data_IF_304457321942
#
_entry.id   IF_304457321942
#
_cell.length_a   1.000
_cell.length_b   1.000
_cell.length_c   1.000
_cell.angle_alpha   90.00
_cell.angle_beta   90.00
_cell.angle_gamma   90.00
#
_symmetry.space_group_name_H-M   'P 1'
#
loop_
_entity.id
_entity.type
_entity.pdbx_description
1 polymer ?
#
# COMPACT_ATOMS: atom_id res chain seq x y z
N UNK A 1 15.66 -14.70 12.55
CA UNK A 1 14.30 -14.36 12.33
C UNK A 1 13.43 -15.56 13.15
N UNK A 2 13.68 -16.58 13.00
CA UNK A 2 12.46 -17.61 13.39
C UNK A 2 12.59 -17.46 14.92
N UNK A 3 13.57 -17.13 15.89
CA UNK A 3 13.33 -17.05 16.99
C UNK A 3 12.56 -15.58 17.69
N UNK A 4 12.28 -14.58 16.82
CA UNK A 4 11.69 -13.20 16.95
C UNK A 4 10.16 -13.40 16.90
N UNK A 5 9.54 -13.95 16.09
CA UNK A 5 8.39 -14.15 15.64
C UNK A 5 7.69 -15.41 17.15
N UNK A 6 8.48 -16.55 17.28
CA UNK A 6 8.01 -17.14 18.32
C UNK A 6 8.02 -16.34 19.97
N UNK A 7 9.10 -15.62 20.07
CA UNK A 7 9.32 -14.65 21.26
C UNK A 7 7.67 -13.70 21.26
N UNK A 8 7.46 -13.15 20.25
CA UNK A 8 6.25 -12.35 20.38
C UNK A 8 4.99 -13.10 20.86
N UNK A 9 4.79 -14.45 20.34
CA UNK A 9 4.01 -15.16 20.27
C UNK A 9 3.56 -15.62 21.88
N UNK A 10 4.66 -15.70 22.28
CA UNK A 10 5.13 -16.64 23.81
C UNK A 10 4.67 -15.38 24.83
N UNK A 11 4.88 -13.75 24.51
CA UNK A 11 4.64 -13.06 25.28
C UNK A 11 3.23 -12.31 25.20
N UNK A 12 2.72 -12.76 24.01
CA UNK A 12 1.23 -12.75 24.01
C UNK A 12 0.19 -14.01 24.46
N UNK A 13 0.91 -15.12 24.50
CA UNK A 13 0.23 -16.24 25.06
C UNK A 13 0.93 -16.01 26.55
N UNK A 14 1.64 -15.64 27.62
CA UNK A 14 1.53 -15.25 28.69
C UNK A 14 0.83 -14.16 28.98
N UNK A 15 0.77 -13.69 28.58
CA UNK A 15 -0.53 -12.41 28.79
C UNK A 15 -1.94 -12.59 29.17
N UNK A 16 -2.07 -13.89 28.27
CA UNK A 16 -4.00 -14.56 28.09
C UNK A 16 -4.07 -15.73 28.76
N UNK A 17 -2.79 -16.18 29.25
CA UNK A 17 -2.89 -17.87 29.62
C UNK A 17 -2.06 -17.68 31.01
N UNK A 18 -1.32 -16.73 31.05
CA UNK A 18 -0.43 -16.90 32.57
C UNK A 18 -0.60 -17.00 33.92
N UNK A 19 -0.04 -17.51 34.89
CA UNK A 19 0.53 -17.44 36.52
C UNK A 19 0.36 -16.31 36.93
N UNK A 20 0.47 -16.20 37.88
CA UNK A 20 0.69 -14.96 38.97
C UNK A 20 1.72 -13.78 38.21
N UNK A 21 2.32 -14.26 38.04
CA UNK A 21 3.13 -13.47 36.89
C UNK A 21 2.46 -12.38 35.37
N UNK A 22 1.07 -13.41 35.57
CA UNK A 22 0.44 -12.67 34.26
C UNK A 22 -0.10 -11.05 34.42
N UNK A 23 0.13 -10.26 35.44
CA UNK A 23 -0.46 -8.99 35.78
C UNK A 23 0.94 -7.96 35.28
N UNK A 24 1.68 -8.32 35.13
CA UNK A 24 2.78 -7.75 34.27
C UNK A 24 2.71 -7.79 32.57
N UNK A 25 2.75 -9.14 32.44
CA UNK A 25 2.66 -9.36 30.85
C UNK A 25 0.72 -8.63 30.41
N UNK A 26 -0.04 -8.74 31.10
CA UNK A 26 -1.92 -7.71 30.77
C UNK A 26 -1.45 -6.39 30.32
N UNK A 27 -0.17 -5.72 30.73
CA UNK A 27 0.39 -4.35 30.49
C UNK A 27 1.17 -3.96 29.27
N UNK A 28 1.44 -4.97 28.70
CA UNK A 28 2.38 -4.85 27.45
C UNK A 28 1.04 -4.80 26.48
N UNK A 29 1.39 -3.85 25.37
CA UNK A 29 0.93 -4.06 23.97
C UNK A 29 1.91 -3.90 22.92
N UNK A 30 2.00 -4.72 22.08
CA UNK A 30 2.63 -5.08 21.05
C UNK A 30 1.81 -4.51 19.88
N UNK A 31 2.57 -3.63 18.75
CA UNK A 31 1.92 -3.07 17.55
C UNK A 31 3.30 -3.95 16.55
N UNK A 32 2.40 -4.58 15.95
CA UNK A 32 3.65 -5.29 14.80
C UNK A 32 3.18 -4.70 13.40
N UNK A 33 3.93 -4.22 12.75
CA UNK A 33 3.47 -3.43 11.08
C UNK A 33 4.62 -4.16 10.07
N UNK A 34 3.75 -4.92 9.17
CA UNK A 34 3.71 -5.77 7.96
C UNK A 34 3.37 -5.31 6.70
N UNK A 35 4.52 -4.83 5.62
CA UNK A 35 3.90 -4.95 4.42
C UNK A 35 3.90 -6.23 3.72
N UNK A 36 2.44 -6.40 2.93
CA UNK A 36 2.83 -7.30 2.04
C UNK A 36 3.39 -7.50 0.53
N UNK A 37 3.58 -6.53 0.59
CA UNK A 37 5.04 -6.20 -0.66
C UNK A 37 5.89 -7.35 -0.81
N UNK A 38 6.81 -8.02 0.28
CA UNK A 38 7.51 -8.98 0.25
C UNK A 38 7.03 -10.16 1.27
N UNK A 39 6.98 -11.30 0.20
CA UNK A 39 6.29 -12.41 0.81
C UNK A 39 7.09 -13.24 1.89
N UNK A 40 7.32 -13.16 3.33
CA UNK A 40 8.09 -13.51 4.18
C UNK A 40 7.97 -15.06 4.65
N UNK A 41 9.14 -15.83 4.00
CA UNK A 41 8.38 -17.15 4.39
C UNK A 41 7.98 -18.01 5.66
N UNK A 42 6.64 -17.69 5.95
CA UNK A 42 6.56 -18.18 7.85
C UNK A 42 5.58 -18.82 7.84
N UNK A 43 6.02 -20.16 8.77
CA UNK A 43 5.14 -21.12 9.00
C UNK A 43 3.50 -19.90 9.26
N UNK A 44 2.41 -20.60 9.01
CA UNK A 44 1.38 -20.29 8.99
C UNK A 44 0.94 -20.41 10.75
N UNK A 45 1.73 -21.76 11.64
CA UNK A 45 1.10 -21.71 12.97
C UNK A 45 1.33 -21.38 13.54
N UNK A 46 3.20 -20.44 12.96
CA UNK A 46 4.11 -19.74 13.99
C UNK A 46 4.17 -18.01 13.49
N UNK A 47 2.99 -17.48 12.96
CA UNK A 47 2.53 -16.51 12.50
C UNK A 47 2.84 -15.51 13.42
N UNK A 48 3.32 -14.34 13.90
CA UNK A 48 2.98 -13.30 14.80
C UNK A 48 1.60 -12.74 14.50
N UNK A 49 0.97 -12.97 13.09
CA UNK A 49 0.23 -12.31 12.47
C UNK A 49 -0.96 -12.52 12.49
N UNK A 50 -1.29 -13.80 13.41
CA UNK A 50 -2.47 -14.62 13.39
C UNK A 50 -3.25 -14.48 14.48
N UNK A 51 -2.22 -13.24 15.39
CA UNK A 51 -2.60 -13.44 17.07
C UNK A 51 -2.23 -11.99 16.99
N UNK A 52 -3.76 -11.82 17.82
CA UNK A 52 -4.19 -10.33 18.05
C UNK A 52 -5.46 -9.91 17.62
N UNK A 53 -5.43 -8.38 17.49
CA UNK A 53 -6.29 -7.41 16.81
C UNK A 53 -6.02 -7.33 15.19
N UNK A 54 -6.58 -7.46 14.52
CA UNK A 54 -5.64 -7.38 13.04
C UNK A 54 -6.59 -5.97 12.68
N UNK A 55 -5.84 -5.19 12.09
CA UNK A 55 -6.41 -3.38 11.92
C UNK A 55 -5.82 -3.43 10.22
N UNK A 56 -6.93 -3.56 9.03
CA UNK A 56 -6.18 -2.97 8.13
C UNK A 56 -6.36 -1.31 7.85
N UNK A 57 -5.12 -0.71 6.98
CA UNK A 57 -5.28 0.72 6.71
C UNK A 57 -5.65 0.69 5.28
N UNK A 58 -6.81 1.32 5.35
CA UNK A 58 -7.50 1.47 4.19
C UNK A 58 -6.79 3.03 3.15
N UNK A 59 -6.72 3.04 1.99
CA UNK A 59 -6.83 4.35 1.48
C UNK A 59 -7.00 5.58 2.06
N UNK A 60 -6.52 6.76 2.04
CA UNK A 60 -7.35 8.03 2.74
C UNK A 60 -8.50 8.00 1.55
N UNK A 61 -10.19 8.40 2.27
CA UNK A 61 -10.75 9.13 1.75
C UNK A 61 -10.59 10.78 1.30
N UNK A 62 -11.63 11.39 0.58
CA UNK A 62 -11.62 12.33 0.40
C UNK A 62 -11.19 13.53 1.02
N UNK A 63 -12.21 13.32 2.17
CA UNK A 63 -12.05 14.43 3.70
C UNK A 63 -10.46 13.88 4.30
N UNK A 64 -10.15 12.80 4.59
CA UNK A 64 -8.75 12.31 4.81
C UNK A 64 -7.47 13.31 3.79
N UNK A 65 -7.93 13.25 2.97
CA UNK A 65 -6.75 13.51 2.25
C UNK A 65 -7.02 15.80 1.98
N UNK A 66 -7.98 15.98 2.00
CA UNK A 66 -8.33 17.36 2.83
C UNK A 66 -7.80 17.99 3.83
N UNK A 67 -8.04 17.04 5.18
CA UNK A 67 -7.28 17.39 6.37
C UNK A 67 -5.63 16.98 6.49
N UNK A 68 -4.93 16.52 5.74
CA UNK A 68 -4.05 16.34 5.29
C UNK A 68 -3.43 17.13 4.74
N UNK A 69 -3.97 17.64 3.27
CA UNK A 69 -3.41 19.37 2.98
C UNK A 69 -3.75 20.24 3.73
N UNK A 70 -4.61 20.23 4.68
CA UNK A 70 -4.26 21.18 5.87
C UNK A 70 -3.24 21.22 6.59
N UNK A 71 -2.78 20.01 7.17
CA UNK A 71 -1.71 20.23 7.51
C UNK A 71 -0.55 20.59 7.14
N UNK A 72 -0.23 20.64 5.61
CA UNK A 72 0.85 21.22 4.85
C UNK A 72 0.55 22.41 3.86
N UNK A 73 -0.44 23.16 5.43
CA UNK A 73 -0.89 24.68 4.78
C UNK A 73 -1.18 24.72 3.24
N UNK A 74 -1.74 23.43 2.34
CA UNK A 74 -2.31 23.28 1.21
C UNK A 74 -3.76 24.21 1.50
N UNK A 75 -4.61 24.38 0.87
CA UNK A 75 -5.87 24.90 0.96
C UNK A 75 -6.16 24.47 -0.84
N UNK A 76 -6.67 23.55 -1.21
CA UNK A 76 -6.85 22.64 -2.52
C UNK A 76 -8.39 23.01 -2.33
N UNK A 77 -8.59 23.13 -3.61
CA UNK A 77 -10.46 22.85 -4.27
C UNK A 77 -10.52 21.69 -4.16
N UNK A 78 -12.06 21.52 -3.89
CA UNK A 78 -12.91 20.19 -4.45
C UNK A 78 -12.17 18.99 -5.32
N UNK A 79 -12.40 19.93 -6.49
CA UNK A 79 -11.61 19.72 -7.73
C UNK A 79 -10.25 19.01 -7.89
N UNK A 80 -9.64 19.54 -7.35
CA UNK A 80 -7.93 18.83 -7.13
C UNK A 80 -7.77 18.18 -6.20
N UNK A 81 -8.67 17.85 -4.89
CA UNK A 81 -8.86 16.96 -4.12
C UNK A 81 -9.27 15.67 -5.19
N UNK A 82 -10.11 15.68 -5.54
CA UNK A 82 -11.23 14.89 -6.93
C UNK A 82 -9.85 14.22 -7.57
N UNK A 83 -9.14 15.21 -8.23
CA UNK A 83 -8.18 14.48 -9.69
C UNK A 83 -7.20 14.46 -8.69
N UNK A 84 -6.85 14.65 -7.91
CA UNK A 84 -5.49 13.87 -6.99
C UNK A 84 -6.25 12.25 -6.74
N UNK A 85 -7.45 12.09 -5.92
CA UNK A 85 -8.00 11.17 -5.69
C UNK A 85 -8.26 9.92 -6.42
N UNK A 86 -8.36 10.65 -7.89
CA UNK A 86 -8.86 9.77 -9.12
C UNK A 86 -7.26 9.28 -9.78
N UNK A 87 -6.45 9.96 -9.60
CA UNK A 87 -4.81 9.35 -9.75
C UNK A 87 -4.35 8.64 -9.23
N UNK A 88 -4.39 8.62 -7.31
CA UNK A 88 -3.27 7.49 -6.84
C UNK A 88 -4.42 6.91 -5.71
N UNK A 89 -5.59 7.28 -5.47
CA UNK A 89 -6.55 6.38 -4.74
C UNK A 89 -6.64 6.78 -3.47
N UNK A 90 -6.17 7.81 -2.95
CA UNK A 90 -5.85 7.88 -2.01
C UNK A 90 -4.83 7.02 -1.03
N UNK A 91 -4.44 6.71 -1.95
CA UNK A 91 -2.73 6.09 -1.34
C UNK A 91 -2.06 7.05 -0.19
N UNK A 92 -2.02 6.52 0.84
CA UNK A 92 -1.31 7.42 1.96
C UNK A 92 0.14 8.29 1.23
N UNK A 93 1.28 7.56 1.24
CA UNK A 93 2.24 8.16 0.55
C UNK A 93 2.27 8.52 -0.35
N UNK A 94 1.62 8.23 -1.36
CA UNK A 94 1.94 9.11 -2.75
C UNK A 94 1.13 10.52 -2.56
N UNK A 95 -0.14 10.70 -1.56
CA UNK A 95 -0.99 11.30 -1.52
C UNK A 95 0.28 12.60 -0.59
N UNK A 96 0.78 12.21 0.18
CA UNK A 96 1.66 12.73 1.42
C UNK A 96 2.97 13.29 0.42
N UNK A 97 3.71 12.76 -0.03
CA UNK A 97 4.59 13.19 -1.41
C UNK A 97 4.24 14.13 -2.65
N UNK A 98 2.94 14.28 -3.04
CA UNK A 98 2.40 15.51 -3.50
C UNK A 98 2.41 16.61 -3.03
N UNK A 99 2.18 16.38 -1.85
CA UNK A 99 1.73 17.52 -0.93
C UNK A 99 2.93 18.46 -0.08
N UNK A 100 3.99 17.02 0.06
CA UNK A 100 5.51 18.34 0.47
C UNK A 100 6.29 18.45 -0.43
N UNK A 101 5.79 17.80 -2.06
CA UNK A 101 6.41 18.98 -2.87
C UNK A 101 5.46 19.91 -3.34
N UNK A 102 4.39 19.84 -3.28
CA UNK A 102 3.55 21.17 -3.64
C UNK A 102 3.69 22.10 -2.76
N UNK A 103 3.90 21.92 -0.92
CA UNK A 103 3.63 22.75 0.07
C UNK A 103 5.79 23.57 0.10
N UNK A 104 6.32 22.55 -0.57
CA UNK A 104 7.73 23.76 -0.87
C UNK A 104 8.15 24.23 -1.98
N UNK A 105 6.87 24.22 -2.55
CA UNK A 105 7.15 24.72 -3.97
C UNK A 105 8.13 24.44 -5.48
N UNK A 106 7.93 23.38 -5.12
CA UNK A 106 9.17 22.59 -5.94
C UNK A 106 8.45 21.95 -7.39
N UNK A 107 7.26 22.39 -7.41
CA UNK A 107 6.64 22.26 -8.71
C UNK A 107 4.96 22.79 -8.44
N UNK A 108 4.33 23.17 -9.39
CA UNK A 108 2.89 23.45 -9.63
C UNK A 108 2.16 22.54 -9.52
N UNK A 109 0.78 22.53 -9.52
CA UNK A 109 -0.27 21.27 -9.93
C UNK A 109 -0.05 20.98 -10.89
N UNK A 110 -0.18 21.81 -12.08
CA UNK A 110 -0.67 21.41 -13.26
C UNK A 110 0.78 20.54 -13.67
N UNK A 111 2.13 21.11 -13.13
CA UNK A 111 3.05 20.23 -13.54
C UNK A 111 3.14 18.70 -12.84
N UNK A 112 2.24 18.82 -11.68
CA UNK A 112 2.14 17.26 -10.88
C UNK A 112 1.46 16.80 -11.69
N UNK A 113 0.40 16.99 -12.20
CA UNK A 113 -0.88 16.33 -12.81
C UNK A 113 -0.26 15.39 -14.17
N UNK A 114 0.81 16.58 -14.54
CA UNK A 114 1.16 16.38 -16.53
C UNK A 114 1.97 15.17 -16.27
N UNK A 115 3.18 15.34 -14.98
CA UNK A 115 4.42 14.12 -15.39
C UNK A 115 4.33 13.98 -13.82
N UNK A 116 3.51 13.14 -13.23
CA UNK A 116 2.73 12.48 -12.18
C UNK A 116 3.22 10.52 -12.83
N UNK A 117 2.98 10.23 -14.14
CA UNK A 117 2.72 8.66 -14.41
C UNK A 117 4.50 9.01 -15.32
N UNK A 118 5.24 9.44 -14.89
CA UNK A 118 6.74 9.77 -15.76
C UNK A 118 8.00 9.27 -15.25
N UNK A 119 9.30 8.98 -15.52
CA UNK A 119 10.02 9.01 -15.06
C UNK A 119 10.82 10.71 -14.63
N UNK A 120 9.95 11.42 -15.19
CA UNK A 120 10.44 13.29 -14.62
C UNK A 120 9.13 13.71 -13.50
N UNK A 121 8.21 12.64 -12.86
CA UNK A 121 7.27 13.00 -12.29
C UNK A 121 7.68 12.46 -10.40
N UNK A 122 7.49 13.16 -9.77
CA UNK A 122 7.59 13.05 -8.33
C UNK A 122 7.14 11.66 -7.79
N UNK A 123 7.11 10.89 -8.75
CA UNK A 123 6.35 9.42 -8.20
C UNK A 123 7.26 8.30 -8.77
N UNK A 124 8.60 8.85 -9.65
CA UNK A 124 9.44 8.38 -10.28
C UNK A 124 9.81 6.91 -9.52
N UNK A 125 10.86 7.38 -8.03
CA UNK A 125 11.41 6.65 -7.32
C UNK A 125 10.55 5.00 -7.17
N UNK A 126 9.29 5.05 -7.12
CA UNK A 126 8.66 4.23 -6.85
C UNK A 126 8.05 3.50 -7.54
N UNK A 127 7.90 3.76 -8.57
CA UNK A 127 7.05 3.35 -10.01
C UNK A 127 8.21 2.77 -10.06
N UNK A 128 9.43 3.03 -10.53
CA UNK A 128 10.81 2.25 -10.80
C UNK A 128 11.27 1.58 -9.84
N UNK A 129 10.97 1.45 -8.96
CA UNK A 129 10.84 -0.06 -7.37
C UNK A 129 9.75 -1.14 -7.97
N UNK A 130 8.50 -0.36 -7.81
CA UNK A 130 7.18 -1.46 -8.62
C UNK A 130 7.77 -2.17 -10.17
N UNK A 131 8.27 -1.21 -10.95
CA UNK A 131 9.13 -2.03 -11.98
C UNK A 131 10.03 -3.08 -12.21
N UNK A 132 10.83 -2.60 -11.14
CA UNK A 132 12.29 -3.94 -10.87
C UNK A 132 11.43 -5.11 -10.20
N UNK A 133 10.43 -4.29 -9.22
CA UNK A 133 10.21 -5.67 -8.64
C UNK A 133 9.23 -6.62 -9.71
N UNK A 134 8.30 -6.61 -10.62
CA UNK A 134 7.97 -6.50 -11.53
C UNK A 134 8.62 -7.89 -12.65
N UNK A 135 9.61 -6.87 -13.26
CA UNK A 135 11.02 -7.18 -14.10
C UNK A 135 11.67 -8.37 -13.49
N UNK A 136 11.58 -8.57 -12.29
CA UNK A 136 12.26 -9.95 -11.84
C UNK A 136 11.07 -11.10 -11.84
N UNK A 137 10.13 -10.83 -11.72
CA UNK A 137 9.19 -11.85 -12.04
C UNK A 137 8.24 -11.47 -13.49
N UNK A 138 8.76 -12.59 -14.29
CA UNK A 138 8.06 -12.16 -15.61
C UNK A 138 6.17 -12.24 -16.07
N UNK A 139 6.31 -13.32 -15.15
CA UNK A 139 4.75 -13.89 -15.61
C UNK A 139 3.89 -13.11 -14.77
N UNK A 140 4.38 -12.27 -13.13
CA UNK A 140 3.81 -11.29 -12.67
C UNK A 140 3.58 -9.81 -13.42
N UNK A 141 4.91 -9.42 -14.07
CA UNK A 141 4.67 -8.55 -15.27
C UNK A 141 3.69 -8.62 -16.53
N UNK A 142 3.47 -9.64 -17.25
CA UNK A 142 2.50 -10.23 -17.97
C UNK A 142 1.27 -10.17 -17.39
N UNK A 143 0.99 -10.66 -16.54
CA UNK A 143 -0.50 -10.41 -15.80
C UNK A 143 -0.86 -8.98 -15.43
N UNK A 144 0.56 -8.00 -14.64
CA UNK A 144 -0.16 -6.93 -14.34
C UNK A 144 -0.01 -5.87 -15.96
N UNK A 145 0.33 -6.52 -17.11
CA UNK A 145 0.15 -5.26 -18.20
C UNK A 145 -1.27 -6.04 -18.82
N UNK A 146 -1.31 -7.48 -18.67
CA UNK A 146 -3.03 -7.47 -19.03
C UNK A 146 -4.13 -6.83 -18.07
N UNK A 147 -3.94 -6.48 -16.93
CA UNK A 147 -4.63 -5.72 -15.84
C UNK A 147 -4.72 -4.13 -16.39
N UNK A 148 -3.70 -3.48 -16.24
CA UNK A 148 -3.32 -2.13 -17.46
C UNK A 148 -3.92 -1.74 -18.37
N UNK A 149 -4.20 -2.91 -19.25
CA UNK A 149 -4.29 -2.67 -20.76
C UNK A 149 -6.07 -2.86 -21.06
N UNK A 150 -6.53 -3.58 -19.59
CA UNK A 150 -8.15 -3.77 -19.96
C UNK A 150 -8.98 -3.17 -19.35
N UNK A 151 -10.00 -2.26 -19.90
CA UNK A 151 -11.03 -1.40 -19.83
C UNK A 151 -11.72 -1.91 -19.06
N UNK A 152 -12.15 -3.57 -18.79
CA UNK A 152 -12.62 -4.29 -17.67
C UNK A 152 -11.98 -4.93 -16.65
N UNK A 153 -12.66 -5.15 -15.15
CA UNK A 153 -11.54 -6.16 -14.34
C UNK A 153 -11.21 -7.49 -15.09
N UNK A 154 -10.34 -7.94 -14.93
CA UNK A 154 -9.76 -9.52 -15.89
C UNK A 154 -9.38 -10.37 -14.42
N UNK A 155 -9.64 -11.61 -14.94
CA UNK A 155 -9.42 -12.84 -13.95
C UNK A 155 -8.32 -13.11 -14.61
N UNK A 156 -7.67 -13.64 -13.16
CA UNK A 156 -5.73 -13.79 -13.14
C UNK A 156 -6.07 -14.75 -11.96
N UNK A 157 -5.08 -15.97 -12.45
CA UNK A 157 -4.26 -16.56 -11.65
C UNK A 157 -4.30 -16.29 -10.00
N UNK A 158 -4.79 -17.33 -8.88
CA UNK A 158 -5.21 -16.64 -7.68
C UNK A 158 -3.77 -16.19 -6.93
N UNK A 159 -2.80 -17.06 -7.27
CA UNK A 159 -1.40 -16.63 -6.63
C UNK A 159 -0.96 -15.43 -7.17
N UNK A 160 -1.03 -14.76 -8.42
CA UNK A 160 -0.40 -13.57 -9.08
C UNK A 160 -1.51 -12.29 -8.94
N UNK A 161 -2.98 -12.66 -8.89
CA UNK A 161 -3.74 -11.65 -8.41
C UNK A 161 -3.04 -10.90 -6.80
N UNK A 162 -2.99 -12.65 -6.04
CA UNK A 162 -2.67 -11.94 -4.71
C UNK A 162 -1.16 -11.43 -4.61
N UNK A 163 -0.54 -11.35 -5.49
CA UNK A 163 1.15 -10.88 -5.30
C UNK A 163 0.91 -9.59 -6.00
N UNK A 164 -0.08 -9.07 -7.14
CA UNK A 164 -0.19 -7.77 -7.51
C UNK A 164 -0.97 -7.24 -5.96
N UNK A 165 -1.86 -7.57 -5.41
CA UNK A 165 -2.33 -6.80 -4.49
C UNK A 165 -1.43 -6.48 -3.36
N UNK A 166 -0.46 -7.44 -3.18
CA UNK A 166 0.34 -7.09 -1.77
C UNK A 166 1.44 -6.26 -2.66
N UNK A 167 1.89 -6.33 -3.61
CA UNK A 167 2.77 -5.23 -3.99
C UNK A 167 1.76 -3.51 -4.02
N UNK A 168 0.55 -3.78 -3.64
CA UNK A 168 -0.86 -2.68 -3.78
C UNK A 168 -0.48 -2.13 -5.18
N UNK A 169 -0.51 -2.77 -6.12
CA UNK A 169 -0.66 -2.64 -7.87
C UNK A 169 -2.08 -2.77 -8.22
N UNK A 170 -2.75 -3.74 -7.67
CA UNK A 170 -4.10 -3.84 -8.02
C UNK A 170 -4.97 -4.26 -7.06
N UNK A 171 -6.43 -4.12 -7.26
CA UNK A 171 -7.26 -4.31 -6.50
C UNK A 171 -8.33 -5.91 -6.77
N UNK A 172 -8.35 -6.18 -5.74
CA UNK A 172 -9.22 -8.17 -6.07
C UNK A 172 -11.02 -7.62 -5.48
N UNK A 173 -11.88 -7.73 -6.39
CA UNK A 173 -12.85 -7.87 -5.79
C UNK A 173 -13.09 -9.40 -6.44
N UNK A 174 -13.53 -10.14 -5.90
CA UNK A 174 -14.00 -11.51 -6.05
C UNK A 174 -12.76 -12.05 -6.80
N UNK A 175 -12.54 -12.84 -7.97
CA UNK A 175 -11.61 -12.96 -9.07
C UNK A 175 -10.72 -11.83 -9.67
N UNK A 176 -11.86 -10.78 -9.48
CA UNK A 176 -11.47 -9.88 -10.60
C UNK A 176 -10.77 -8.83 -10.63
N UNK A 177 -9.91 -8.47 -11.17
CA UNK A 177 -8.40 -7.84 -11.01
C UNK A 177 -8.52 -6.42 -11.53
N UNK A 178 -8.74 -5.17 -10.84
CA UNK A 178 -8.16 -3.78 -11.69
C UNK A 178 -7.25 -3.39 -11.17
N UNK A 179 -6.50 -2.24 -11.78
CA UNK A 179 -5.49 -1.33 -11.06
C UNK A 179 -5.54 -0.89 -9.90
N UNK A 180 -4.65 -0.48 -8.99
CA UNK A 180 -5.27 -0.40 -7.63
C UNK A 180 -5.66 1.83 -7.66
N UNK A 181 -4.76 2.79 -8.95
CA UNK A 181 -4.91 3.38 -9.62
C UNK A 181 -4.85 3.59 -10.89
N UNK A 182 -4.96 4.78 -10.95
CA UNK A 182 -4.73 5.43 -12.01
C UNK A 182 -3.74 5.79 -13.19
N UNK A 183 -2.82 6.63 -11.33
CA UNK A 183 -1.34 6.25 -12.01
C UNK A 183 -0.21 5.33 -12.45
N UNK A 184 -0.82 4.04 -11.69
CA UNK A 184 -0.34 2.84 -12.22
C UNK A 184 -0.61 2.13 -13.20
N UNK A 185 -2.04 2.98 -14.03
CA UNK A 185 -2.47 2.31 -15.01
C UNK A 185 -1.25 3.11 -16.62
N UNK A 186 -1.73 4.36 -16.19
CA UNK A 186 -0.67 5.40 -16.82
C UNK A 186 0.80 4.93 -17.20
N UNK A 187 1.31 4.48 -15.73
CA UNK A 187 2.79 4.60 -15.77
C UNK A 187 3.23 2.93 -16.71
N UNK A 188 2.90 2.12 -16.02
CA UNK A 188 2.75 0.26 -16.97
C UNK A 188 1.87 0.22 -17.99
N UNK A 189 1.47 1.00 -18.48
CA UNK A 189 0.45 0.64 -20.00
C UNK A 189 1.70 0.73 -21.01
N UNK A 190 2.93 1.76 -20.84
CA UNK A 190 3.99 1.78 -21.76
C UNK A 190 5.28 0.91 -21.70
#
# INVERSE_FOLDING_TARGET
>A
MLNFFALLQSWHEEAIYGNMASELWQKLRLVIVQSTEVELPIDAKRSPFNIGLDLDLPPFRAGQVESLARCYELYLSADKIEQLMELVAGHPYLVQLAFYCLAQEKLTWEELMQNAATDAGIYHKHLQRLLGNLNAHPDLAAAYQQVVQATEPVNLERHLAFKLRGMGLANLQENAVTPSCQLYRQYFLH
#
